data_IF_926395966213
#
_entry.id   IF_926395966213
#
_cell.length_a   1.000
_cell.length_b   1.000
_cell.length_c   1.000
_cell.angle_alpha   90.00
_cell.angle_beta   90.00
_cell.angle_gamma   90.00
#
_symmetry.space_group_name_H-M   'P 1'
#
loop_
_entity.id
_entity.type
_entity.pdbx_description
1 polymer ?
#
# COMPACT_ATOMS: atom_id res chain seq x y z
N UNK A 1 -6.41 -18.94 5.73
CA UNK A 1 -6.13 -18.55 7.23
C UNK A 1 -4.64 -18.54 7.40
N UNK A 2 -4.03 -20.01 7.50
CA UNK A 2 -2.62 -20.37 7.99
C UNK A 2 -1.99 -19.50 7.23
N UNK A 3 -1.63 -19.11 5.77
CA UNK A 3 -0.71 -18.39 4.81
C UNK A 3 -0.86 -17.04 5.74
N UNK A 4 -1.94 -16.25 6.04
CA UNK A 4 -2.40 -15.23 6.79
C UNK A 4 -1.64 -15.07 8.67
N UNK A 5 -1.33 -15.43 9.11
CA UNK A 5 -1.06 -16.20 10.44
C UNK A 5 0.39 -16.42 10.15
N UNK A 6 1.16 -16.68 9.56
CA UNK A 6 2.44 -17.16 9.39
C UNK A 6 2.80 -15.43 8.57
N UNK A 7 2.53 -14.76 8.02
CA UNK A 7 2.90 -13.67 7.65
C UNK A 7 3.07 -12.35 8.96
N UNK A 8 1.48 -12.32 9.55
CA UNK A 8 1.66 -11.72 10.67
C UNK A 8 2.72 -12.46 11.66
N UNK A 9 2.87 -13.36 11.81
CA UNK A 9 3.85 -14.12 12.88
C UNK A 9 5.30 -13.48 12.66
N UNK A 10 5.91 -13.60 11.38
CA UNK A 10 6.99 -13.37 10.72
C UNK A 10 7.30 -11.46 11.23
N UNK A 11 6.64 -11.02 10.79
CA UNK A 11 6.57 -9.59 11.26
C UNK A 11 6.92 -9.36 12.06
N UNK A 12 5.96 -9.83 12.84
CA UNK A 12 6.71 -10.00 14.89
C UNK A 12 8.02 -10.62 15.17
N UNK A 13 8.17 -11.54 13.97
CA UNK A 13 9.94 -11.95 14.81
C UNK A 13 10.79 -10.83 14.18
N UNK A 14 10.63 -10.19 12.69
CA UNK A 14 11.60 -9.58 11.90
C UNK A 14 11.72 -8.36 13.43
N UNK A 15 10.52 -7.64 13.85
CA UNK A 15 10.52 -6.47 14.62
C UNK A 15 11.38 -7.25 16.46
N UNK A 16 11.25 -7.93 16.69
CA UNK A 16 11.58 -8.85 18.15
C UNK A 16 13.49 -8.76 17.78
N UNK A 17 13.44 -9.27 16.38
CA UNK A 17 15.01 -9.26 16.15
C UNK A 17 15.95 -7.80 15.72
N UNK A 18 14.79 -7.38 15.30
CA UNK A 18 15.41 -5.57 14.99
C UNK A 18 15.95 -5.14 16.45
N UNK A 19 15.03 -5.25 16.95
CA UNK A 19 14.77 -5.21 19.16
C UNK A 19 16.26 -5.30 19.75
N UNK A 20 16.11 -6.71 19.43
CA UNK A 20 17.51 -7.75 19.96
C UNK A 20 18.93 -7.44 19.20
N UNK A 21 19.25 -7.00 17.76
CA UNK A 21 20.09 -6.46 16.99
C UNK A 21 20.25 -5.08 17.71
N UNK A 22 20.00 -4.18 18.00
CA UNK A 22 19.88 -2.90 18.47
C UNK A 22 20.65 -2.79 20.20
N UNK A 23 20.22 -3.79 20.80
CA UNK A 23 20.27 -4.23 21.95
C UNK A 23 22.27 -4.61 21.76
N UNK A 24 22.29 -5.70 20.76
CA UNK A 24 23.49 -5.84 20.90
C UNK A 24 24.53 -4.91 20.40
N UNK A 25 24.12 -4.48 19.53
CA UNK A 25 24.90 -3.20 18.80
C UNK A 25 25.18 -2.39 19.93
N UNK A 26 24.61 -1.41 20.73
CA UNK A 26 24.73 -1.14 21.67
C UNK A 26 25.90 -1.57 22.89
N UNK A 27 26.10 -2.62 23.06
CA UNK A 27 27.30 -3.27 23.57
C UNK A 27 28.27 -3.56 22.85
N UNK A 28 27.85 -3.51 21.33
CA UNK A 28 29.09 -3.49 20.48
C UNK A 28 30.00 -2.18 20.68
N UNK A 29 29.31 -1.06 20.97
CA UNK A 29 29.63 0.45 20.46
C UNK A 29 30.21 0.72 21.83
N UNK A 30 29.48 0.26 22.64
CA UNK A 30 30.77 0.36 24.27
C UNK A 30 32.22 -0.36 24.40
N UNK A 31 32.12 -1.86 24.17
CA UNK A 31 33.65 -2.19 23.54
C UNK A 31 34.17 -1.52 23.00
N UNK A 32 34.07 -0.92 21.83
CA UNK A 32 34.42 -0.07 20.69
C UNK A 32 35.52 1.23 21.13
N UNK A 33 34.48 1.61 22.38
CA UNK A 33 34.74 2.80 23.45
C UNK A 33 36.42 2.57 24.24
N UNK A 34 36.62 1.30 24.75
CA UNK A 34 37.70 0.41 25.50
C UNK A 34 39.10 0.75 24.63
N UNK A 35 40.04 1.09 25.56
CA UNK A 35 41.28 1.36 25.25
C UNK A 35 42.12 -0.06 25.03
N UNK A 36 41.54 -1.17 25.40
CA UNK A 36 42.41 -2.26 25.05
C UNK A 36 42.93 -3.16 24.03
N UNK A 37 43.79 -3.92 23.72
CA UNK A 37 43.87 -4.63 22.48
C UNK A 37 43.32 -5.96 22.56
N UNK A 38 42.87 -6.35 23.50
CA UNK A 38 42.08 -7.22 23.82
C UNK A 38 40.41 -7.24 23.61
N UNK A 39 40.00 -5.50 23.80
CA UNK A 39 38.48 -5.19 23.53
C UNK A 39 38.52 -5.37 21.96
N UNK A 40 39.45 -4.43 21.41
CA UNK A 40 39.72 -4.44 19.71
C UNK A 40 39.31 -5.63 19.29
N UNK A 41 40.21 -6.83 19.94
CA UNK A 41 39.90 -8.35 19.17
C UNK A 41 37.99 -9.02 19.20
N UNK A 42 37.90 -8.61 20.19
CA UNK A 42 36.26 -8.75 20.48
C UNK A 42 35.61 -8.12 19.86
N UNK A 43 35.60 -7.11 19.59
CA UNK A 43 34.68 -5.88 18.92
C UNK A 43 35.14 -6.28 17.64
N UNK A 44 36.18 -6.30 16.43
CA UNK A 44 36.39 -6.76 15.37
C UNK A 44 35.31 -8.54 14.87
N UNK A 45 35.61 -9.76 16.37
CA UNK A 45 35.23 -10.35 16.05
C UNK A 45 33.07 -9.97 16.03
N UNK A 46 32.73 -9.54 17.12
CA UNK A 46 31.40 -9.25 17.12
C UNK A 46 30.65 -8.43 15.93
N UNK A 47 31.55 -7.63 15.71
CA UNK A 47 31.45 -6.66 14.40
C UNK A 47 30.80 -7.33 13.22
N UNK A 48 31.61 -8.45 12.52
CA UNK A 48 31.23 -9.19 12.11
C UNK A 48 30.14 -10.60 12.01
N UNK A 49 29.89 -10.85 13.28
CA UNK A 49 28.83 -11.77 13.86
C UNK A 49 27.48 -10.31 13.42
N UNK A 50 27.83 -9.65 13.84
CA UNK A 50 26.39 -8.56 13.74
C UNK A 50 26.08 -8.34 12.63
N UNK A 51 26.92 -8.40 11.26
CA UNK A 51 26.63 -7.69 9.91
C UNK A 51 26.09 -9.22 9.48
N UNK A 52 26.64 -10.65 9.94
CA UNK A 52 25.58 -11.66 9.19
C UNK A 52 24.09 -11.86 10.03
N UNK A 53 24.07 -11.31 11.14
CA UNK A 53 22.74 -11.30 12.21
C UNK A 53 21.96 -9.78 10.99
N UNK A 54 22.40 -8.94 10.75
CA UNK A 54 21.44 -8.09 9.93
C UNK A 54 21.03 -7.85 8.67
N UNK A 55 22.33 -9.17 7.78
CA UNK A 55 22.10 -9.26 6.75
C UNK A 55 20.64 -10.88 6.92
N UNK A 56 20.79 -11.41 7.50
CA UNK A 56 19.75 -12.77 7.69
C UNK A 56 18.47 -11.92 8.07
N UNK A 57 18.65 -10.76 8.93
CA UNK A 57 17.04 -10.36 9.15
C UNK A 57 16.49 -9.47 8.06
N UNK A 58 17.26 -8.52 7.09
CA UNK A 58 17.10 -8.27 5.50
C UNK A 58 16.36 -8.82 4.66
N UNK A 59 17.09 -10.31 4.49
CA UNK A 59 16.65 -11.23 3.62
C UNK A 59 15.07 -11.69 4.07
N UNK A 60 15.32 -12.33 5.22
CA UNK A 60 14.02 -12.65 5.91
C UNK A 60 12.92 -11.88 5.65
N UNK A 61 13.11 -10.19 5.98
CA UNK A 61 12.20 -8.98 5.50
C UNK A 61 12.10 -9.05 4.17
N UNK A 62 12.97 -9.53 3.54
CA UNK A 62 12.99 -8.78 1.82
C UNK A 62 11.88 -10.35 1.21
N UNK A 63 12.10 -11.46 1.98
CA UNK A 63 11.21 -12.89 1.71
C UNK A 63 10.14 -12.61 2.22
N UNK A 64 9.81 -11.98 2.90
CA UNK A 64 8.30 -11.56 3.75
C UNK A 64 7.73 -10.96 2.90
N UNK A 65 8.55 -9.67 2.23
CA UNK A 65 7.95 -8.27 1.30
C UNK A 65 7.42 -9.35 0.18
N UNK A 66 8.41 -10.35 -0.34
CA UNK A 66 7.96 -10.31 -1.57
C UNK A 66 6.70 -11.87 -1.81
N UNK A 67 6.79 -12.48 -0.38
CA UNK A 67 5.62 -13.08 -0.21
C UNK A 67 4.13 -12.56 -0.09
N UNK A 68 4.07 -11.02 0.33
CA UNK A 68 3.14 -10.30 0.50
C UNK A 68 2.12 -10.46 -0.94
N UNK A 69 0.98 -11.06 -0.83
CA UNK A 69 -0.31 -10.53 -1.80
C UNK A 69 -0.05 -9.74 -2.65
N UNK A 70 -0.36 -9.95 -4.31
CA UNK A 70 0.00 -8.87 -4.90
C UNK A 70 -0.78 -7.82 -4.97
N UNK A 71 -2.05 -7.75 -4.36
CA UNK A 71 -2.84 -6.59 -3.73
C UNK A 71 -2.42 -5.62 -2.75
N UNK A 72 -1.84 -6.58 -2.21
CA UNK A 72 -0.40 -5.62 -1.12
C UNK A 72 0.83 -5.13 -1.53
N UNK A 73 1.26 -6.22 -1.94
CA UNK A 73 3.01 -5.61 -2.57
C UNK A 73 3.11 -5.06 -3.86
N UNK A 74 1.93 -4.32 -4.23
CA UNK A 74 1.72 -3.14 -5.25
C UNK A 74 1.30 -2.18 -4.58
N UNK A 75 1.32 -1.67 -3.51
CA UNK A 75 0.77 -0.94 -2.85
C UNK A 75 2.19 0.32 -2.07
N UNK A 76 2.17 1.86 -2.56
CA UNK A 76 2.98 2.05 -1.81
C UNK A 76 4.17 2.07 -0.56
N UNK A 77 3.03 1.41 0.38
CA UNK A 77 3.63 1.03 1.56
C UNK A 77 4.73 -0.39 1.48
N UNK A 78 4.86 -1.06 0.52
CA UNK A 78 5.59 -2.41 0.50
C UNK A 78 7.15 -1.89 -0.31
N UNK A 79 6.62 -0.95 -1.34
CA UNK A 79 7.54 -0.24 -1.81
C UNK A 79 8.41 0.52 -1.42
N UNK A 80 7.55 1.60 -0.42
CA UNK A 80 8.69 2.32 0.42
C UNK A 80 9.18 1.22 1.38
N UNK A 81 8.47 0.01 1.94
CA UNK A 81 9.56 -0.76 3.02
C UNK A 81 10.23 -1.12 2.47
N UNK A 82 9.89 -1.53 0.93
CA UNK A 82 11.38 -2.19 0.42
C UNK A 82 12.23 -1.08 -0.23
N UNK A 83 12.51 -0.08 0.01
CA UNK A 83 13.30 1.02 -0.60
C UNK A 83 14.13 1.41 0.99
N UNK A 84 13.30 1.14 1.87
CA UNK A 84 13.61 1.28 3.08
C UNK A 84 15.11 0.53 3.51
N UNK A 85 14.60 -1.23 3.26
CA UNK A 85 14.89 -1.78 3.66
C UNK A 85 16.44 -2.09 2.72
N UNK A 86 16.10 -1.77 1.22
CA UNK A 86 17.64 -1.27 0.46
C UNK A 86 18.78 -0.45 0.99
N UNK A 87 17.70 0.96 1.13
CA UNK A 87 18.99 1.89 1.45
C UNK A 87 19.71 1.53 3.13
N UNK A 88 18.36 0.68 4.13
CA UNK A 88 19.67 1.05 5.39
C UNK A 88 20.70 -0.58 4.75
N UNK A 89 20.30 -1.25 4.22
CA UNK A 89 21.12 -2.42 3.34
C UNK A 89 22.51 -2.12 2.86
N UNK A 90 22.38 -0.94 1.89
CA UNK A 90 23.57 -0.31 1.32
C UNK A 90 24.29 0.77 2.19
N UNK A 91 23.29 0.81 3.81
CA UNK A 91 24.29 1.62 3.89
C UNK A 91 24.85 0.75 5.24
N UNK A 92 24.96 0.42 5.70
CA UNK A 92 25.17 -1.01 6.44
C UNK A 92 26.64 -1.25 6.11
N UNK A 93 26.29 -1.86 4.99
CA UNK A 93 27.50 -2.64 3.96
C UNK A 93 28.41 -1.37 3.62
N UNK A 94 28.20 0.20 3.29
CA UNK A 94 28.96 1.10 3.38
C UNK A 94 29.91 1.38 4.73
N UNK A 95 29.30 0.84 5.93
CA UNK A 95 30.32 1.72 6.99
C UNK A 95 30.59 0.18 7.76
N UNK A 96 30.05 -0.68 7.51
CA UNK A 96 31.17 -2.23 7.62
C UNK A 96 31.94 -2.55 6.97
N UNK A 97 32.09 -1.78 5.67
CA UNK A 97 33.32 -1.67 4.57
C UNK A 97 34.47 -0.56 4.99
N UNK A 98 33.72 0.32 5.80
CA UNK A 98 34.58 1.14 6.83
C UNK A 98 35.19 0.68 7.85
N UNK A 99 34.57 0.35 8.47
CA UNK A 99 35.21 -0.37 9.47
C UNK A 99 36.24 -1.24 9.57
N UNK A 100 35.84 -2.07 8.33
CA UNK A 100 37.28 -3.20 8.02
C UNK A 100 38.22 -2.60 7.52
N UNK A 101 37.93 -1.95 6.80
CA UNK A 101 39.34 -1.58 6.02
C UNK A 101 40.14 -0.89 7.35
N UNK A 102 39.95 -0.28 8.26
CA UNK A 102 40.56 0.53 9.37
C UNK A 102 41.20 -1.07 10.26
N UNK A 103 40.79 -1.92 10.10
CA UNK A 103 41.46 -3.00 10.80
C UNK A 103 42.59 -3.94 10.52
N UNK A 104 42.87 -3.30 8.83
CA UNK A 104 43.72 -4.16 8.05
C UNK A 104 45.47 -3.09 8.55
N UNK A 105 45.04 -2.28 9.52
CA UNK A 105 46.58 -0.89 9.56
C UNK A 105 47.22 -0.47 10.91
N UNK A 106 46.14 -0.91 12.09
CA UNK A 106 46.36 -0.34 12.70
C UNK A 106 46.45 -0.69 14.68
N UNK A 107 46.98 -0.34 15.33
CA UNK A 107 46.39 -0.26 16.79
C UNK A 107 45.56 0.82 16.82
N UNK A 108 44.41 0.01 17.35
CA UNK A 108 43.22 1.31 17.25
C UNK A 108 43.41 2.54 18.26
N UNK A 109 43.95 3.47 17.42
CA UNK A 109 43.67 4.94 17.49
C UNK A 109 42.67 5.33 18.65
N UNK A 110 42.75 6.79 19.39
CA UNK A 110 41.57 6.62 20.06
C UNK A 110 40.26 7.76 19.01
N UNK A 111 40.98 8.46 17.69
CA UNK A 111 40.44 8.85 16.42
C UNK A 111 39.48 7.76 15.82
N UNK A 112 40.32 6.53 15.40
CA UNK A 112 39.76 5.49 14.93
C UNK A 112 37.89 4.65 15.27
N UNK A 113 38.39 4.71 17.07
CA UNK A 113 37.70 4.42 17.96
C UNK A 113 36.16 5.23 17.56
N UNK A 114 36.57 6.47 17.72
CA UNK A 114 35.58 7.82 17.33
C UNK A 114 34.43 7.55 16.22
N UNK A 115 35.61 7.32 15.10
CA UNK A 115 35.15 7.18 13.56
C UNK A 115 34.05 5.14 13.83
N UNK A 116 34.33 4.26 14.20
CA UNK A 116 33.53 3.11 14.26
C UNK A 116 32.26 3.47 15.38
N UNK A 117 33.00 4.00 16.46
CA UNK A 117 31.53 4.50 17.18
C UNK A 117 30.38 5.52 16.72
N UNK A 118 30.80 6.28 15.40
CA UNK A 118 30.00 6.75 14.74
C UNK A 118 29.23 5.96 13.87
N UNK A 119 29.97 4.90 13.35
CA UNK A 119 29.62 4.36 11.84
C UNK A 119 28.17 3.42 12.83
N UNK A 120 28.60 2.96 14.21
CA UNK A 120 27.65 1.99 14.58
C UNK A 120 26.23 2.70 14.64
N UNK A 121 26.40 3.84 15.48
CA UNK A 121 25.23 5.22 15.68
C UNK A 121 24.48 5.46 14.48
N UNK A 122 25.11 5.16 13.27
CA UNK A 122 24.54 5.17 11.13
C UNK A 122 23.70 3.70 11.51
N UNK A 123 24.30 2.81 12.21
CA UNK A 123 23.66 1.49 11.57
C UNK A 123 22.41 1.46 12.34
N UNK A 124 22.66 1.94 13.54
CA UNK A 124 21.47 1.91 14.84
C UNK A 124 20.38 2.73 14.14
N UNK A 125 20.76 3.88 13.51
CA UNK A 125 19.83 4.88 12.92
C UNK A 125 18.65 4.05 11.76
N UNK A 126 19.66 3.17 10.80
CA UNK A 126 19.24 2.46 9.87
C UNK A 126 18.15 1.73 10.32
N UNK A 127 18.76 0.71 11.66
CA UNK A 127 17.90 -0.03 11.89
C UNK A 127 16.76 0.27 12.86
N UNK A 128 16.45 1.48 13.29
CA UNK A 128 15.25 1.86 13.90
C UNK A 128 14.54 2.80 12.55
N UNK A 129 14.77 3.13 11.72
CA UNK A 129 14.24 3.48 10.35
C UNK A 129 13.65 2.49 9.68
N UNK A 130 13.94 1.36 9.70
CA UNK A 130 13.39 -0.01 8.77
C UNK A 130 12.41 -0.48 10.18
N UNK A 131 12.65 -0.24 11.26
CA UNK A 131 11.74 -1.03 12.19
C UNK A 131 10.34 -0.36 12.64
N UNK A 132 10.15 1.10 11.97
CA UNK A 132 9.13 2.19 12.15
C UNK A 132 8.07 1.66 11.36
N UNK A 133 8.66 1.09 9.62
CA UNK A 133 7.48 1.12 8.53
C UNK A 133 7.17 -0.48 8.75
N UNK A 134 8.18 -1.21 9.63
CA UNK A 134 7.51 -2.49 9.69
C UNK A 134 6.18 -2.25 11.10
N UNK A 135 6.71 -2.00 11.91
CA UNK A 135 5.13 -1.60 12.84
C UNK A 135 3.84 -1.03 12.57
N UNK A 136 4.45 0.06 11.57
CA UNK A 136 3.26 0.31 10.68
C UNK A 136 2.07 -0.22 9.97
N UNK A 137 3.49 -1.55 8.98
CA UNK A 137 2.74 -2.46 8.34
C UNK A 137 1.70 -3.22 9.28
N UNK A 138 2.32 -3.68 10.34
CA UNK A 138 1.38 -4.57 11.43
C UNK A 138 0.35 -3.99 11.69
N UNK A 139 0.52 -2.70 12.01
CA UNK A 139 -1.03 -2.28 12.25
C UNK A 139 -1.79 -1.63 11.47
N UNK A 140 -1.44 -1.42 10.35
CA UNK A 140 -2.04 -1.27 9.14
C UNK A 140 -3.61 -1.65 9.16
N UNK A 141 -4.55 -1.15 8.13
CA UNK A 141 -5.94 -1.69 8.59
C UNK A 141 -6.38 -2.98 7.56
N UNK A 142 -5.76 -2.36 6.08
CA UNK A 142 -5.64 -3.30 5.22
C UNK A 142 -4.67 -4.20 5.24
N UNK A 143 -4.12 -4.38 6.02
CA UNK A 143 -3.10 -5.74 6.46
C UNK A 143 -3.98 -6.57 7.67
N UNK A 144 -4.52 -5.76 8.47
CA UNK A 144 -5.56 -6.43 9.51
C UNK A 144 -6.82 -7.16 8.99
N UNK A 145 -7.76 -6.76 7.85
CA UNK A 145 -8.72 -6.80 6.89
C UNK A 145 -8.34 -7.89 5.91
N UNK A 146 -7.53 -7.92 5.77
CA UNK A 146 -6.25 -9.32 4.90
C UNK A 146 -6.21 -10.39 5.37
N UNK A 147 -6.13 -10.30 7.08
CA UNK A 147 -5.94 -11.16 8.01
C UNK A 147 -7.29 -11.52 8.45
N UNK A 148 -7.95 -10.99 8.65
CA UNK A 148 -9.51 -11.03 8.99
C UNK A 148 -10.17 -11.99 7.65
N UNK A 149 -9.84 -12.19 6.20
CA UNK A 149 -9.85 -13.12 4.98
C UNK A 149 -10.93 -11.91 4.29
N UNK A 150 -10.96 -10.90 4.91
CA UNK A 150 -11.94 -9.92 4.26
C UNK A 150 -11.24 -9.44 3.12
N UNK A 151 -12.14 -9.15 1.98
CA UNK A 151 -11.98 -8.94 0.12
C UNK A 151 -11.22 -7.64 0.27
N UNK A 152 -9.86 -6.99 0.03
CA UNK A 152 -9.51 -5.65 0.45
C UNK A 152 -9.89 -5.26 -0.94
N UNK A 153 -10.57 -4.01 -0.80
CA UNK A 153 -11.53 -3.26 -1.95
C UNK A 153 -10.66 -2.37 -2.66
N UNK A 154 -10.51 -2.08 -4.12
CA UNK A 154 -9.88 -1.32 -5.18
C UNK A 154 -9.64 0.08 -4.27
N UNK A 155 -8.31 0.39 -4.73
CA UNK A 155 -7.14 1.44 -4.04
C UNK A 155 -7.52 2.63 -5.42
N UNK A 156 -7.47 3.88 -5.54
CA UNK A 156 -6.98 5.00 -5.48
C UNK A 156 -5.91 4.52 -6.58
N UNK A 157 -4.77 3.87 -6.05
CA UNK A 157 -3.83 4.25 -6.96
C UNK A 157 -3.47 2.90 -7.57
N UNK A 158 -4.37 2.00 -7.79
CA UNK A 158 -4.52 1.03 -9.27
C UNK A 158 -5.48 1.28 -10.11
N UNK A 159 -5.06 0.35 -11.04
CA UNK A 159 -5.81 1.07 -12.58
C UNK A 159 -7.23 0.19 -12.60
N UNK A 160 -8.43 0.39 -11.80
CA UNK A 160 -9.79 -0.45 -11.85
C UNK A 160 -10.32 -1.04 -13.31
N UNK A 161 -9.99 -1.44 -13.61
CA UNK A 161 -10.42 -1.94 -14.75
C UNK A 161 -11.99 -2.39 -15.00
N UNK A 162 -11.91 -3.36 -14.39
CA UNK A 162 -13.59 -4.12 -13.68
C UNK A 162 -14.45 -2.15 -13.47
N UNK A 163 -14.09 -1.42 -13.14
CA UNK A 163 -15.16 -0.29 -12.96
C UNK A 163 -15.18 0.57 -14.31
N UNK A 164 -13.84 0.52 -14.82
CA UNK A 164 -13.91 1.73 -15.78
C UNK A 164 -14.75 1.00 -17.11
N UNK A 165 -14.21 -0.44 -17.06
CA UNK A 165 -15.22 -1.39 -18.66
C UNK A 165 -16.48 -1.26 -18.08
N UNK A 166 -17.20 -1.38 -16.53
CA UNK A 166 -18.49 -1.22 -16.12
C UNK A 166 -18.70 0.27 -16.80
N UNK A 167 -18.42 1.05 -16.15
CA UNK A 167 -18.67 3.02 -16.88
C UNK A 167 -18.89 3.09 -18.07
N UNK A 168 -17.70 2.62 -18.99
CA UNK A 168 -17.57 2.52 -20.35
C UNK A 168 -19.23 1.99 -21.00
N UNK A 169 -19.49 0.93 -20.64
CA UNK A 169 -20.67 -0.29 -20.89
C UNK A 169 -21.57 0.29 -20.46
N UNK A 170 -22.17 1.18 -19.31
CA UNK A 170 -23.22 1.79 -18.66
C UNK A 170 -23.68 2.90 -19.42
N UNK A 171 -22.32 3.79 -20.00
CA UNK A 171 -22.84 4.66 -20.52
C UNK A 171 -22.88 4.82 -22.70
N UNK A 172 -22.08 3.30 -23.12
CA UNK A 172 -22.93 3.04 -24.02
C UNK A 172 -24.02 2.59 -24.03
N UNK A 173 -24.59 1.79 -23.25
CA UNK A 173 -25.51 1.34 -23.36
C UNK A 173 -26.55 2.29 -23.24
N UNK A 174 -26.34 3.63 -22.05
CA UNK A 174 -27.18 4.29 -22.61
C UNK A 174 -26.85 5.40 -23.57
N UNK A 175 -25.97 5.64 -24.37
CA UNK A 175 -26.23 6.12 -25.92
C UNK A 175 -27.23 5.01 -26.79
N UNK A 176 -26.73 3.74 -26.75
CA UNK A 176 -27.70 2.46 -27.49
C UNK A 176 -29.30 3.06 -27.27
N UNK A 177 -29.73 2.98 -26.16
CA UNK A 177 -30.84 3.16 -25.29
C UNK A 177 -31.53 4.57 -26.30
N UNK A 178 -30.84 5.64 -26.28
CA UNK A 178 -31.36 6.90 -26.27
C UNK A 178 -31.23 7.47 -27.74
N UNK A 179 -30.16 6.86 -28.49
CA UNK A 179 -29.92 7.25 -29.74
C UNK A 179 -30.37 5.85 -30.96
N UNK A 180 -30.67 4.52 -30.74
CA UNK A 180 -30.63 3.45 -31.25
C UNK A 180 -31.81 2.26 -30.97
N UNK A 181 -32.19 2.83 -29.82
CA UNK A 181 -33.45 1.66 -29.02
C UNK A 181 -34.84 2.03 -30.02
N UNK A 182 -34.58 2.69 -30.76
CA UNK A 182 -36.53 3.09 -31.45
C UNK A 182 -37.47 3.63 -29.92
N UNK A 183 -37.06 4.04 -28.60
CA UNK A 183 -37.93 4.79 -27.64
C UNK A 183 -37.86 5.55 -27.77
N UNK A 184 -39.40 6.58 -27.30
CA UNK A 184 -39.53 8.06 -27.40
C UNK A 184 -38.91 8.33 -26.12
N UNK A 185 -38.66 9.72 -26.77
CA UNK A 185 -37.34 10.12 -25.54
C UNK A 185 -38.24 10.22 -23.90
N UNK A 186 -39.67 10.65 -24.00
CA UNK A 186 -39.83 10.67 -22.44
C UNK A 186 -40.03 9.55 -22.09
N UNK A 187 -40.11 8.05 -22.88
CA UNK A 187 -39.75 6.51 -22.27
C UNK A 187 -38.18 6.96 -21.70
N UNK A 188 -37.07 6.82 -22.68
CA UNK A 188 -36.02 6.80 -22.36
C UNK A 188 -35.69 7.66 -20.88
N UNK A 189 -36.12 8.88 -20.74
CA UNK A 189 -36.36 9.68 -20.16
C UNK A 189 -36.72 8.67 -18.30
N UNK A 190 -38.23 8.29 -18.60
CA UNK A 190 -38.61 7.74 -17.47
C UNK A 190 -37.69 6.68 -16.70
N UNK A 191 -37.29 5.88 -18.01
CA UNK A 191 -36.46 4.39 -17.77
C UNK A 191 -34.97 5.44 -16.94
N UNK A 192 -34.53 6.39 -17.25
CA UNK A 192 -33.25 6.78 -16.55
C UNK A 192 -33.83 7.57 -15.17
N UNK A 193 -34.90 7.88 -14.69
CA UNK A 193 -35.02 8.05 -13.84
C UNK A 193 -35.41 7.39 -13.16
N UNK A 194 -36.21 6.03 -13.13
CA UNK A 194 -36.28 4.59 -12.27
C UNK A 194 -34.80 4.58 -12.02
N UNK A 195 -34.12 4.24 -13.12
CA UNK A 195 -32.87 3.92 -12.89
C UNK A 195 -32.20 4.63 -11.65
N UNK A 196 -32.07 5.72 -11.72
CA UNK A 196 -31.54 6.63 -10.69
C UNK A 196 -32.32 6.97 -9.66
N UNK A 197 -33.52 6.85 -8.94
CA UNK A 197 -34.00 6.33 -8.29
C UNK A 197 -33.79 5.12 -7.44
N UNK A 198 -33.42 3.79 -8.10
CA UNK A 198 -32.80 2.94 -7.80
C UNK A 198 -32.06 2.63 -7.63
N UNK A 199 -30.78 3.39 -7.98
CA UNK A 199 -29.58 4.01 -7.32
C UNK A 199 -29.53 4.89 -5.64
N UNK A 200 -30.55 5.83 -5.56
CA UNK A 200 -30.49 6.50 -4.67
C UNK A 200 -30.93 5.58 -3.19
N UNK A 201 -32.21 4.80 -3.70
CA UNK A 201 -32.93 3.93 -2.66
C UNK A 201 -31.72 3.26 -2.14
N UNK A 202 -30.67 2.34 -2.98
CA UNK A 202 -29.46 1.81 -2.93
C UNK A 202 -28.46 2.53 -1.70
N UNK A 203 -28.71 3.90 -1.90
CA UNK A 203 -27.64 4.33 -1.22
C UNK A 203 -28.04 4.92 0.20
N UNK A 204 -30.08 5.40 -0.27
CA UNK A 204 -30.36 5.11 1.65
C UNK A 204 -30.27 3.83 2.11
N UNK A 205 -30.45 2.67 1.86
CA UNK A 205 -30.26 1.27 2.28
C UNK A 205 -29.47 1.23 2.63
N UNK A 206 -27.90 1.36 1.98
CA UNK A 206 -26.36 1.54 2.59
C UNK A 206 -26.23 2.19 3.75
N UNK A 207 -26.80 3.53 4.06
CA UNK A 207 -26.73 4.51 5.27
C UNK A 207 -27.38 4.07 5.94
N UNK A 208 -29.04 3.45 6.46
CA UNK A 208 -29.29 2.79 7.20
C UNK A 208 -29.07 1.68 7.79
N UNK A 209 -28.66 0.76 7.01
CA UNK A 209 -28.40 -0.86 7.34
C UNK A 209 -26.46 -0.75 7.24
N UNK A 210 -25.81 -1.29 8.41
CA UNK A 210 -24.78 -1.58 8.35
C UNK A 210 -24.47 -3.43 7.54
N UNK A 211 -25.35 -3.88 7.63
CA UNK A 211 -25.34 -5.43 6.58
C UNK A 211 -25.61 -5.64 5.51
N UNK A 212 -26.54 -4.39 5.10
CA UNK A 212 -27.01 -4.14 3.97
C UNK A 212 -25.74 -3.05 3.29
N UNK A 213 -25.15 -2.41 3.76
CA UNK A 213 -23.79 -1.74 3.10
C UNK A 213 -22.44 -2.51 2.82
N UNK A 214 -22.57 -3.50 3.64
CA UNK A 214 -21.90 -4.66 3.64
C UNK A 214 -21.97 -5.80 2.50
N UNK A 215 -23.40 -6.27 2.77
CA UNK A 215 -23.55 -7.35 1.48
C UNK A 215 -23.38 -6.18 -0.13
N UNK A 216 -23.95 -5.16 0.16
CA UNK A 216 -23.88 -4.63 -1.21
C UNK A 216 -22.22 -4.34 -1.55
N UNK A 217 -21.58 -3.61 -0.74
CA UNK A 217 -20.09 -3.53 -0.96
C UNK A 217 -19.39 -4.35 -1.42
N UNK A 218 -19.50 -6.18 -0.60
CA UNK A 218 -19.26 -7.32 -1.41
C UNK A 218 -19.59 -7.43 -2.93
N UNK A 219 -21.12 -7.89 -2.85
CA UNK A 219 -21.73 -7.65 -4.31
C UNK A 219 -20.98 -7.04 -5.14
N UNK A 220 -20.94 -5.54 -5.14
CA UNK A 220 -20.36 -5.07 -6.20
C UNK A 220 -18.84 -4.26 -5.69
N UNK A 221 -17.88 -5.21 -5.31
CA UNK A 221 -16.52 -5.06 -4.69
C UNK A 221 -15.73 -4.72 -5.81
N UNK A 222 -15.54 -5.01 -7.27
CA UNK A 222 -15.06 -4.58 -8.38
C UNK A 222 -15.46 -3.65 -8.92
N UNK A 223 -16.62 -2.91 -8.38
CA UNK A 223 -16.79 -1.45 -8.88
C UNK A 223 -16.62 -0.37 -8.21
N UNK A 224 -17.18 -0.14 -6.99
CA UNK A 224 -17.18 0.13 -5.53
C UNK A 224 -15.80 0.37 -5.12
N UNK A 225 -15.49 1.71 -4.45
CA UNK A 225 -14.25 2.10 -4.17
C UNK A 225 -14.56 1.72 -2.76
N UNK A 226 -13.56 1.37 -1.68
CA UNK A 226 -13.31 1.36 0.00
C UNK A 226 -14.10 2.83 0.43
N UNK A 227 -13.32 4.17 -0.19
CA UNK A 227 -13.81 5.29 0.27
C UNK A 227 -15.35 5.47 0.04
N UNK A 228 -16.17 4.59 -0.90
CA UNK A 228 -17.40 4.79 -1.25
C UNK A 228 -18.46 4.21 -0.29
N UNK A 229 -17.38 3.56 0.27
CA UNK A 229 -18.54 2.67 1.21
C UNK A 229 -19.44 3.82 2.45
N UNK A 230 -18.71 4.60 2.54
CA UNK A 230 -19.70 5.63 3.78
C UNK A 230 -19.90 6.45 3.29
N UNK A 231 -19.91 7.14 1.66
CA UNK A 231 -20.59 8.33 1.05
C UNK A 231 -21.55 7.58 -0.55
N UNK A 232 -21.97 8.64 -0.46
CA UNK A 232 -22.69 8.56 -1.73
C UNK A 232 -21.71 8.15 -3.22
N UNK A 233 -21.63 6.88 -3.75
CA UNK A 233 -21.17 6.36 -5.07
C UNK A 233 -21.01 7.57 -6.02
N UNK A 234 -19.79 7.26 -7.01
CA UNK A 234 -19.48 8.38 -8.08
C UNK A 234 -20.60 7.74 -8.93
N UNK A 235 -21.49 6.64 -9.07
CA UNK A 235 -22.06 5.58 -9.96
C UNK A 235 -23.53 6.58 -10.02
N UNK A 236 -24.06 7.26 -8.35
CA UNK A 236 -25.33 7.77 -8.02
C UNK A 236 -25.43 8.94 -8.71
N UNK A 237 -24.16 9.40 -8.62
CA UNK A 237 -23.64 11.08 -9.26
C UNK A 237 -23.92 11.07 -10.32
N UNK A 238 -23.02 10.39 -11.23
CA UNK A 238 -22.69 10.29 -12.58
C UNK A 238 -24.46 10.04 -13.32
N UNK A 239 -25.29 9.29 -12.97
CA UNK A 239 -26.66 8.59 -12.97
C UNK A 239 -27.50 10.08 -13.08
N UNK A 240 -27.62 10.74 -11.87
CA UNK A 240 -28.34 11.94 -11.59
C UNK A 240 -27.83 12.75 -12.31
N UNK A 241 -26.30 13.28 -12.98
CA UNK A 241 -25.88 14.37 -13.88
C UNK A 241 -26.47 13.86 -15.20
N UNK A 242 -26.57 12.51 -15.71
CA UNK A 242 -27.10 12.54 -16.67
C UNK A 242 -27.84 12.32 -17.28
N UNK A 243 -29.54 11.94 -15.95
CA UNK A 243 -30.74 12.63 -16.38
C UNK A 243 -30.91 13.94 -16.15
N UNK A 244 -30.17 14.54 -15.65
CA UNK A 244 -30.44 16.47 -15.45
C UNK A 244 -29.66 16.63 -16.73
N UNK A 245 -29.06 16.62 -17.52
CA UNK A 245 -28.54 16.77 -18.95
C UNK A 245 -29.76 16.12 -20.11
N UNK A 246 -30.47 15.33 -19.70
CA UNK A 246 -31.31 14.70 -20.71
C UNK A 246 -32.66 15.62 -20.42
N UNK A 247 -32.80 16.36 -19.36
CA UNK A 247 -34.15 17.14 -19.15
C UNK A 247 -33.83 18.21 -19.64
N UNK A 248 -32.49 18.95 -19.22
CA UNK A 248 -32.48 20.19 -19.39
C UNK A 248 -32.01 20.61 -20.86
N UNK A 249 -31.11 20.20 -21.85
CA UNK A 249 -30.48 19.97 -22.81
C UNK A 249 -31.48 19.37 -23.97
N UNK A 250 -30.82 20.04 -25.52
CA UNK A 250 -31.61 18.87 -26.63
C UNK A 250 -30.79 18.33 -27.01
N UNK A 251 -31.75 16.78 -27.10
CA UNK A 251 -30.95 15.75 -27.45
C UNK A 251 -29.57 15.54 -28.30
N UNK A 252 -28.76 15.98 -29.03
CA UNK A 252 -27.81 16.26 -29.39
C UNK A 252 -26.47 16.12 -28.47
N UNK A 253 -26.70 17.60 -27.35
CA UNK A 253 -26.18 17.68 -26.20
C UNK A 253 -26.11 16.93 -25.52
N UNK A 254 -26.96 15.72 -24.90
CA UNK A 254 -27.39 14.80 -24.09
C UNK A 254 -26.15 13.58 -24.80
N UNK A 255 -26.55 13.28 -25.65
CA UNK A 255 -25.59 12.20 -26.57
C UNK A 255 -24.27 12.71 -26.37
N UNK A 256 -23.75 13.54 -26.71
CA UNK A 256 -21.95 14.23 -26.62
C UNK A 256 -21.74 13.47 -25.26
N UNK A 257 -22.43 14.89 -24.27
CA UNK A 257 -22.12 14.15 -23.25
C UNK A 257 -22.04 13.29 -22.34
N UNK A 258 -22.69 12.12 -22.97
CA UNK A 258 -22.96 10.82 -22.42
C UNK A 258 -21.99 10.05 -23.10
N UNK A 259 -21.13 10.41 -24.24
CA UNK A 259 -20.15 9.85 -24.92
C UNK A 259 -18.82 10.25 -24.51
N UNK A 260 -19.00 11.70 -24.05
CA UNK A 260 -17.22 12.21 -23.70
C UNK A 260 -17.43 11.60 -22.60
N UNK A 261 -18.82 11.68 -20.98
CA UNK A 261 -18.56 11.34 -20.27
C UNK A 261 -17.80 9.18 -19.96
N UNK A 262 -18.38 9.00 -20.72
CA UNK A 262 -18.31 7.32 -20.67
C UNK A 262 -16.89 7.04 -21.47
N UNK A 263 -16.64 7.13 -22.46
CA UNK A 263 -15.55 6.85 -23.10
C UNK A 263 -14.00 8.03 -22.76
N UNK A 264 -14.75 8.91 -22.60
CA UNK A 264 -13.58 10.52 -22.89
C UNK A 264 -13.14 10.31 -21.37
N UNK A 265 -13.72 10.46 -20.33
CA UNK A 265 -13.09 10.43 -18.95
C UNK A 265 -12.66 8.82 -18.33
N UNK A 266 -12.94 7.94 -19.17
CA UNK A 266 -12.29 6.30 -19.29
C UNK A 266 -10.95 6.37 -19.52
N UNK A 267 -10.99 6.86 -20.77
CA UNK A 267 -9.68 6.98 -21.43
C UNK A 267 -8.79 7.96 -20.81
N UNK A 268 -8.72 8.80 -20.37
CA UNK A 268 -8.65 10.37 -19.59
C UNK A 268 -7.32 9.63 -17.96
N UNK A 269 -8.71 8.67 -17.85
CA UNK A 269 -8.18 8.56 -16.29
C UNK A 269 -7.02 6.65 -16.45
N UNK A 270 -6.61 6.49 -17.57
CA UNK A 270 -5.76 5.58 -17.89
C UNK A 270 -4.86 5.78 -18.10
N UNK A 271 -4.69 7.33 -18.54
CA UNK A 271 -2.93 8.24 -18.69
C UNK A 271 -2.75 8.66 -17.57
#
# INVERSE_FOLDING_TARGET
MAATLVIQSRLLEIDEELHAYMLRLEDSIRLAGESSSEAYFRFKERISERLGEWQGITLRARALLSGLPRELGRRNIARELQAVLDNCELSVRRWYGQISLSFEGATASAALREEWVGCLHKIRSAAVQLASPLRSLQSHPLLHRFFEGKGVMASRTQLQWPRKAFHTFAGLFGLWLYGYSGLGESAVIALLALCFSGAVFTEILRRISPAANQKICEKLRLITRERERNKISSATWFMGAVLAVFLIFPKPTGILVLYYTSVGDTVAGIV
#
